data_IF_643912355704
#
_entry.id   IF_643912355704
#
_cell.length_a   1.000
_cell.length_b   1.000
_cell.length_c   1.000
_cell.angle_alpha   90.00
_cell.angle_beta   90.00
_cell.angle_gamma   90.00
#
_symmetry.space_group_name_H-M   'P 1'
#
loop_
_entity.id
_entity.type
_entity.pdbx_description
1 polymer ?
#
# COMPACT_ATOMS: atom_id res chain seq x y z
N UNK A 1 -2.31 7.91 18.18
CA UNK A 1 -2.31 7.95 16.32
C UNK A 1 -1.19 8.01 15.76
N UNK A 2 -0.03 6.97 15.40
CA UNK A 2 0.99 7.59 15.11
C UNK A 2 0.73 7.21 13.18
N UNK A 3 0.76 8.58 13.20
CA UNK A 3 1.00 9.20 11.66
C UNK A 3 2.18 9.40 10.98
N UNK A 4 2.67 8.96 10.15
CA UNK A 4 4.42 9.47 9.88
C UNK A 4 4.55 9.43 8.47
N UNK A 5 5.11 10.52 7.87
CA UNK A 5 5.10 10.61 6.58
C UNK A 5 6.70 9.71 6.11
N UNK A 6 7.01 9.40 6.98
CA UNK A 6 8.23 8.69 7.03
C UNK A 6 8.02 6.91 6.75
N UNK A 7 6.75 6.66 6.68
CA UNK A 7 6.27 5.23 6.91
C UNK A 7 5.49 4.90 4.89
N UNK A 8 5.10 6.18 5.23
CA UNK A 8 4.71 6.16 3.63
C UNK A 8 5.76 5.84 2.81
N UNK A 9 6.87 7.07 2.76
CA UNK A 9 8.07 6.99 2.45
C UNK A 9 8.86 5.71 2.14
N UNK A 10 8.60 4.57 3.60
CA UNK A 10 9.61 3.35 3.18
C UNK A 10 8.42 2.52 1.97
N UNK A 11 6.96 2.60 2.27
CA UNK A 11 6.83 1.91 1.21
C UNK A 11 6.53 1.76 -0.14
N UNK A 12 6.89 3.37 -0.35
CA UNK A 12 7.25 3.99 -1.64
C UNK A 12 8.50 2.89 -1.85
N UNK A 13 9.71 3.05 -1.37
CA UNK A 13 10.62 2.92 -1.78
C UNK A 13 10.64 1.37 -1.90
N UNK A 14 10.14 0.63 -0.80
CA UNK A 14 10.01 -0.85 -0.99
C UNK A 14 9.45 -1.21 -2.52
N UNK A 15 7.88 -0.21 -2.96
CA UNK A 15 7.69 -0.31 -4.34
C UNK A 15 8.65 -0.17 -5.76
N UNK A 16 9.69 0.87 -5.11
CA UNK A 16 10.48 1.58 -6.35
C UNK A 16 11.53 0.12 -6.53
N UNK A 17 11.90 -0.81 -5.42
CA UNK A 17 12.60 -1.89 -5.11
C UNK A 17 13.96 -1.25 -4.60
N UNK A 18 13.99 0.07 -3.78
CA UNK A 18 14.70 -0.09 -3.20
C UNK A 18 15.09 -1.04 -1.85
N UNK A 19 16.35 -1.11 -1.36
CA UNK A 19 16.24 -2.07 0.08
C UNK A 19 15.74 -1.48 1.11
N UNK A 20 14.65 -2.27 2.09
CA UNK A 20 14.17 -1.69 2.66
C UNK A 20 15.40 -0.96 3.57
N UNK A 21 14.98 -0.08 4.42
CA UNK A 21 15.81 0.75 5.25
C UNK A 21 14.90 0.52 7.19
N UNK A 22 15.41 -0.96 7.95
CA UNK A 22 14.63 -1.31 9.07
C UNK A 22 15.26 -0.41 9.84
N UNK A 23 15.87 0.33 9.95
CA UNK A 23 16.23 1.52 11.21
C UNK A 23 15.55 2.34 11.13
N UNK A 24 14.68 3.16 9.67
CA UNK A 24 13.17 3.53 9.91
C UNK A 24 11.90 3.02 10.43
N UNK A 25 11.82 1.47 10.26
CA UNK A 25 11.23 1.17 10.61
C UNK A 25 10.87 1.09 12.31
N UNK A 26 12.24 0.90 13.09
CA UNK A 26 12.12 0.47 14.13
C UNK A 26 12.24 2.18 15.00
N UNK A 27 12.57 3.32 14.49
CA UNK A 27 12.59 4.07 14.73
C UNK A 27 11.02 4.84 14.53
N UNK A 28 10.32 4.39 13.92
CA UNK A 28 8.85 4.47 13.33
C UNK A 28 7.67 3.84 14.82
N UNK A 29 8.45 2.77 15.53
CA UNK A 29 7.28 1.73 16.23
C UNK A 29 8.36 2.01 17.50
N UNK A 30 9.15 2.94 18.06
CA UNK A 30 9.77 3.08 19.09
C UNK A 30 8.91 3.69 20.11
N UNK A 31 7.76 4.55 19.59
CA UNK A 31 7.40 5.14 21.12
C UNK A 31 6.22 3.86 21.48
N UNK A 32 5.92 2.32 20.80
CA UNK A 32 5.58 1.64 21.17
C UNK A 32 5.93 -0.01 21.85
N UNK A 33 7.08 0.45 21.54
CA UNK A 33 8.72 -0.90 21.57
C UNK A 33 8.85 -0.13 23.09
N UNK A 34 8.84 0.92 23.88
CA UNK A 34 9.21 1.79 24.82
C UNK A 34 8.09 1.61 25.95
N UNK A 35 6.67 1.15 25.40
CA UNK A 35 5.43 1.29 26.53
C UNK A 35 5.61 -0.09 26.99
N UNK A 36 4.62 -0.03 28.68
CA UNK A 36 4.60 -1.29 29.59
C UNK A 36 3.75 -2.07 28.64
N UNK A 37 3.13 -1.47 28.26
CA UNK A 37 1.65 -2.36 27.84
C UNK A 37 1.46 -2.01 26.40
N UNK A 38 2.50 -2.27 25.36
CA UNK A 38 2.39 -1.40 23.88
C UNK A 38 0.57 -2.43 23.40
N UNK A 39 0.22 -1.69 21.90
CA UNK A 39 -1.02 -2.11 21.07
C UNK A 39 -0.74 -3.71 21.29
N UNK A 40 -1.62 -4.45 21.43
CA UNK A 40 -2.03 -5.82 21.30
C UNK A 40 -2.56 -5.76 19.15
N UNK A 41 -3.10 -4.90 19.45
CA UNK A 41 -4.39 -4.66 17.41
C UNK A 41 -3.52 -3.43 17.03
N UNK A 42 -2.83 -3.53 15.90
CA UNK A 42 -2.43 -2.05 15.52
C UNK A 42 -3.86 -1.96 14.14
N UNK A 43 -4.22 -1.13 13.58
CA UNK A 43 -5.00 -0.68 12.93
C UNK A 43 -3.75 -0.18 11.47
N UNK A 44 -3.74 -0.21 10.34
CA UNK A 44 -2.89 -0.06 9.30
C UNK A 44 -3.87 0.69 8.39
N UNK A 45 -4.11 2.09 8.77
CA UNK A 45 -5.18 3.34 8.94
C UNK A 45 -4.45 3.77 7.57
N UNK A 46 -3.55 3.30 6.70
CA UNK A 46 -3.08 4.37 5.21
C UNK A 46 -2.63 2.94 4.29
N UNK A 47 -3.62 2.88 3.11
CA UNK A 47 -3.49 1.85 2.10
C UNK A 47 -1.87 1.47 2.02
N UNK A 48 -1.11 2.26 2.18
CA UNK A 48 0.42 2.33 2.16
C UNK A 48 1.32 0.92 2.97
N UNK A 49 0.71 1.07 4.55
CA UNK A 49 1.10 0.17 5.32
C UNK A 49 0.88 -1.32 5.01
N UNK A 50 -0.54 -1.95 4.98
CA UNK A 50 -0.43 -3.33 4.38
C UNK A 50 0.72 -3.59 3.42
N UNK A 51 1.25 -2.71 2.52
CA UNK A 51 2.87 -3.25 1.76
C UNK A 51 4.12 -3.85 2.58
N UNK A 52 3.78 -2.84 3.83
CA UNK A 52 5.32 -2.94 4.83
C UNK A 52 4.35 -4.26 6.17
N UNK A 53 3.88 -4.88 6.14
CA UNK A 53 2.51 -5.96 6.83
C UNK A 53 4.11 -6.88 7.70
N UNK A 54 4.87 -7.62 6.28
CA UNK A 54 6.04 -8.45 7.23
C UNK A 54 7.01 -8.29 7.93
N UNK A 55 7.63 -6.67 7.43
CA UNK A 55 8.11 -5.41 7.87
C UNK A 55 7.76 -5.37 9.85
N UNK A 56 6.78 -4.79 9.27
CA UNK A 56 6.00 -4.39 10.60
C UNK A 56 6.20 -5.45 11.46
N UNK A 57 5.71 -6.82 11.02
CA UNK A 57 5.52 -7.78 12.37
C UNK A 57 6.86 -8.68 12.91
N UNK A 58 8.06 -7.90 11.99
CA UNK A 58 9.19 -8.24 12.43
C UNK A 58 9.92 -7.67 13.50
N UNK A 59 9.46 -5.87 13.74
CA UNK A 59 9.39 -4.87 14.52
C UNK A 59 8.24 -5.22 15.91
N UNK A 60 7.28 -5.16 15.63
CA UNK A 60 6.42 -5.16 16.33
C UNK A 60 6.43 -6.22 17.51
N UNK A 61 6.01 -6.05 18.98
CA UNK A 61 5.89 -6.94 19.81
C UNK A 61 5.37 -8.62 19.17
N UNK A 62 5.89 -9.97 19.78
CA UNK A 62 5.35 -10.76 19.47
C UNK A 62 3.94 -10.83 19.95
N UNK A 63 2.84 -11.80 18.93
CA UNK A 63 1.33 -11.79 19.13
C UNK A 63 0.70 -10.21 18.82
N UNK A 64 1.08 -8.81 18.31
CA UNK A 64 0.55 -7.92 17.61
C UNK A 64 -0.09 -8.46 16.69
N UNK A 65 -1.41 -8.00 16.58
CA UNK A 65 -1.88 -8.44 15.32
C UNK A 65 -2.53 -6.67 14.44
N UNK A 66 -2.56 -7.02 13.33
CA UNK A 66 -2.25 -6.16 12.18
C UNK A 66 -4.10 -6.29 11.39
N UNK A 67 -4.43 -5.11 11.33
CA UNK A 67 -6.04 -4.65 10.54
C UNK A 67 -5.93 -4.00 9.89
N UNK A 68 -6.32 -3.84 8.63
CA UNK A 68 -6.37 -3.28 7.40
C UNK A 68 -8.06 -3.39 6.69
N UNK A 69 -8.19 -2.46 5.97
CA UNK A 69 -9.86 -2.62 5.58
C UNK A 69 -9.93 -3.27 4.12
N UNK A 70 -8.71 -3.58 3.05
CA UNK A 70 -8.28 -4.66 2.49
C UNK A 70 -9.97 -5.32 2.06
N UNK A 71 -9.70 -6.04 2.52
CA UNK A 71 -10.64 -7.83 2.30
C UNK A 71 -12.42 -6.82 2.69
N UNK A 72 -12.79 -5.43 3.51
CA UNK A 72 -13.83 -4.97 3.53
C UNK A 72 -14.27 -4.67 2.49
N UNK A 73 -13.04 -3.39 1.98
CA UNK A 73 -13.37 -2.95 0.49
C UNK A 73 -13.63 -3.60 -0.57
N UNK A 74 -12.72 -5.09 -0.64
CA UNK A 74 -13.26 -5.95 -1.67
C UNK A 74 -14.48 -6.80 -1.22
N UNK A 75 -15.04 -7.10 -0.75
CA UNK A 75 -16.03 -7.26 -0.07
C UNK A 75 -17.18 -6.33 -1.04
N UNK A 76 -17.18 -5.02 -0.40
CA UNK A 76 -17.64 -4.00 -0.65
C UNK A 76 -18.09 -3.46 -2.26
N UNK A 77 -16.67 -3.65 -3.24
CA UNK A 77 -16.79 -4.09 -4.49
C UNK A 77 -17.36 -4.77 -5.31
N UNK A 78 -17.24 -6.40 -4.67
CA UNK A 78 -17.95 -7.21 -5.31
C UNK A 78 -19.56 -7.19 -5.77
N UNK A 79 -20.24 -6.32 -3.69
CA UNK A 79 -21.81 -6.01 -3.48
C UNK A 79 -21.97 -4.95 -4.82
N UNK A 80 -21.12 -4.18 -4.91
CA UNK A 80 -21.52 -2.82 -6.14
C UNK A 80 -21.31 -2.93 -6.95
N UNK A 81 -20.50 -4.26 -7.67
CA UNK A 81 -20.85 -4.78 -8.99
C UNK A 81 -22.12 -5.46 -9.21
N UNK A 82 -22.24 -6.37 -8.47
CA UNK A 82 -23.67 -7.27 -8.52
C UNK A 82 -25.24 -6.38 -8.93
N UNK A 83 -24.95 -5.21 -7.61
CA UNK A 83 -26.51 -5.09 -7.22
C UNK A 83 -26.44 -2.65 -7.86
N UNK A 84 -25.24 -2.40 -8.06
CA UNK A 84 -25.60 -1.10 -8.24
C UNK A 84 -24.63 -0.62 -9.32
N UNK A 85 -23.93 -1.53 -10.00
CA UNK A 85 -22.76 -0.83 -10.83
C UNK A 85 -22.99 -1.32 -12.38
N UNK A 86 -23.14 -0.32 -13.61
CA UNK A 86 -23.94 0.06 -14.53
C UNK A 86 -22.64 -1.04 -15.69
N UNK A 87 -23.37 -1.51 -16.54
CA UNK A 87 -23.02 -2.48 -17.43
C UNK A 87 -21.71 -1.81 -18.16
N UNK A 88 -20.98 -1.90 -17.76
CA UNK A 88 -19.31 -1.08 -18.33
C UNK A 88 -18.32 -2.34 -18.30
N UNK A 89 -17.55 -2.72 -19.33
CA UNK A 89 -17.12 -4.02 -19.48
C UNK A 89 -15.89 -3.47 -20.36
N UNK A 90 -14.62 -3.88 -20.37
CA UNK A 90 -13.73 -4.08 -21.59
C UNK A 90 -13.32 -5.35 -21.73
N UNK A 91 -12.35 -5.90 -22.55
CA UNK A 91 -11.93 -6.68 -22.86
C UNK A 91 -10.44 -6.76 -23.46
N UNK A 92 -9.79 -5.44 -23.15
CA UNK A 92 -8.26 -5.14 -23.29
C UNK A 92 -8.05 -4.98 -21.44
N UNK A 93 -6.49 -5.77 -21.60
CA UNK A 93 -5.77 -5.76 -20.62
C UNK A 93 -5.74 -5.48 -19.58
N UNK A 94 -5.46 -4.97 -18.09
CA UNK A 94 -5.30 -3.71 -16.97
C UNK A 94 -3.97 -2.99 -17.68
N UNK A 95 -4.66 -1.74 -17.31
CA UNK A 95 -3.96 -0.38 -17.70
C UNK A 95 -3.46 0.08 -16.28
N UNK A 96 -2.18 1.21 -16.36
CA UNK A 96 -1.72 1.56 -15.09
C UNK A 96 -1.52 3.09 -15.75
N UNK A 97 -1.90 3.99 -14.87
CA UNK A 97 -2.19 5.20 -15.24
C UNK A 97 -0.97 6.16 -14.25
N UNK A 98 -0.47 7.22 -14.65
CA UNK A 98 0.07 8.51 -14.29
C UNK A 98 -0.39 9.77 -14.66
N UNK A 99 -0.09 10.97 -13.76
CA UNK A 99 -0.42 12.15 -13.92
C UNK A 99 1.09 13.14 -14.78
N UNK A 100 2.35 11.98 -14.57
CA UNK A 100 3.28 12.29 -15.16
C UNK A 100 4.46 11.12 -15.41
N UNK A 101 5.01 10.87 -16.52
CA UNK A 101 5.67 10.06 -16.62
C UNK A 101 7.07 10.55 -16.36
N UNK A 102 7.58 10.12 -15.39
CA UNK A 102 9.08 10.40 -14.73
C UNK A 102 9.57 9.12 -15.12
N UNK A 103 11.17 9.32 -14.96
CA UNK A 103 12.09 7.99 -14.91
C UNK A 103 12.09 7.55 -13.53
N UNK A 104 11.21 8.33 -12.29
CA UNK A 104 10.59 7.65 -10.79
C UNK A 104 10.02 6.58 -11.27
N UNK A 105 8.99 7.10 -11.49
CA UNK A 105 7.31 6.53 -12.40
C UNK A 105 7.79 5.56 -13.18
N UNK A 106 8.08 5.51 -14.18
CA UNK A 106 8.60 4.24 -15.14
C UNK A 106 9.83 3.36 -14.48
N UNK A 107 10.01 3.71 -13.00
CA UNK A 107 10.76 2.40 -12.32
C UNK A 107 9.64 1.31 -11.52
N UNK A 108 8.34 1.85 -11.94
CA UNK A 108 7.13 1.23 -10.86
C UNK A 108 6.52 -0.10 -11.74
N UNK A 109 7.24 0.34 -13.35
CA UNK A 109 6.35 -0.84 -14.39
C UNK A 109 6.57 -2.24 -13.76
N UNK A 110 7.95 -2.62 -13.32
CA UNK A 110 8.17 -4.51 -12.72
C UNK A 110 7.12 -4.58 -11.69
N UNK A 111 7.08 -3.58 -10.59
CA UNK A 111 6.18 -4.01 -9.76
C UNK A 111 4.56 -4.01 -10.18
N UNK A 112 4.16 -2.80 -10.87
CA UNK A 112 3.08 -3.05 -11.38
C UNK A 112 2.30 -4.49 -11.84
N UNK A 113 3.77 -4.60 -12.78
CA UNK A 113 3.55 -5.95 -14.07
C UNK A 113 2.86 -7.11 -13.16
N UNK A 114 4.19 -7.15 -11.59
CA UNK A 114 3.76 -8.00 -11.07
C UNK A 114 2.22 -8.12 -10.53
N UNK A 115 1.68 -6.94 -10.27
CA UNK A 115 -0.20 -6.54 -9.78
C UNK A 115 -0.93 -6.91 -10.83
N UNK A 116 -0.33 -7.01 -12.52
CA UNK A 116 -1.26 -7.62 -13.41
C UNK A 116 -1.54 -6.48 -14.19
N UNK A 117 -0.61 -5.50 -14.12
CA UNK A 117 -0.82 -4.23 -14.99
C UNK A 117 0.46 -4.39 -16.03
N UNK A 118 -0.08 -4.66 -17.22
CA UNK A 118 1.00 -4.84 -18.31
C UNK A 118 1.99 -3.27 -19.16
N UNK A 119 1.05 -2.23 -19.09
CA UNK A 119 1.60 -0.71 -19.40
C UNK A 119 1.01 0.07 -18.58
N UNK A 120 1.93 0.89 -18.60
CA UNK A 120 1.94 2.32 -17.76
C UNK A 120 2.05 3.45 -18.67
N UNK A 121 0.97 4.61 -18.80
CA UNK A 121 0.66 5.43 -19.38
C UNK A 121 0.26 6.98 -19.09
N UNK A 122 0.46 7.92 -19.50
CA UNK A 122 0.57 9.66 -19.03
C UNK A 122 -1.26 9.41 -19.19
N UNK A 123 -1.97 9.63 -18.26
CA UNK A 123 -3.38 9.93 -18.65
C UNK A 123 -3.23 11.21 -18.91
N UNK A 124 -3.79 11.71 -20.19
CA UNK A 124 -4.04 13.49 -20.45
C UNK A 124 -5.17 13.90 -19.23
N UNK A 125 -4.85 14.71 -18.27
CA UNK A 125 -5.62 15.13 -17.45
C UNK A 125 -6.12 16.49 -18.45
N UNK A 126 -7.12 17.15 -18.93
CA UNK A 126 -7.20 18.27 -18.86
C UNK A 126 -7.95 19.60 -17.93
N UNK A 127 -6.79 20.37 -18.13
CA UNK A 127 -6.87 21.56 -17.18
C UNK A 127 -8.03 22.34 -16.74
#
# INVERSE_FOLDING_TARGET
>A
MLGSAELVELAEAKLHGEPFRWKSCVVFCAPWLRMQEPPDTVVLGCTHFPLLQEELLQVLPEGTRLVDSGAAIARRTAWLLEHEAPDAKSSDANQAYCMALTNEIEQLLPVLQRYGFETLEKLPVSA
#
